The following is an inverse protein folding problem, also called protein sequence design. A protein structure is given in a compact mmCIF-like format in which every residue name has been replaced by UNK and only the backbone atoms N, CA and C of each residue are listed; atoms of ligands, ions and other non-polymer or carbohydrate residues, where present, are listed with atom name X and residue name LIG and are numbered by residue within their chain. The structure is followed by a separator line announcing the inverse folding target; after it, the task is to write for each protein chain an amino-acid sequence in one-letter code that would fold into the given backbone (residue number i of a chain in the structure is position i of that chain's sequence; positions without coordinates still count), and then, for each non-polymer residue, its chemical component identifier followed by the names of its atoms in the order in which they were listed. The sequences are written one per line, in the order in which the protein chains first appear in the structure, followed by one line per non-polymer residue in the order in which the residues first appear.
data_IF_212443301455
#
_entry.id   IF_212443301455
#
_cell.length_a   1.000
_cell.length_b   1.000
_cell.length_c   1.000
_cell.angle_alpha   90.00
_cell.angle_beta   90.00
_cell.angle_gamma   90.00
#
_symmetry.space_group_name_H-M   'P 1'
#
loop_
_entity.id
_entity.type
_entity.pdbx_description
1 polymer ?
#
# COMPACT_ATOMS: atom_id res chain seq x y z
N UNK A 1 10.20 -24.07 -3.77
CA UNK A 1 11.13 -24.04 -3.99
C UNK A 1 12.03 -24.60 -2.73
N UNK A 2 13.03 -24.30 -2.69
CA UNK A 2 14.59 -24.71 -2.38
C UNK A 2 14.42 -24.76 -0.41
N UNK A 3 14.00 -24.03 -0.23
CA UNK A 3 13.58 -23.94 1.16
C UNK A 3 12.46 -25.10 1.43
N UNK A 4 11.68 -25.35 1.07
CA UNK A 4 11.15 -27.15 1.54
C UNK A 4 11.47 -28.10 1.16
N UNK A 5 12.38 -28.11 -0.23
CA UNK A 5 13.25 -29.50 -0.74
C UNK A 5 14.46 -29.85 0.13
N UNK A 6 14.83 -28.62 1.46
CA UNK A 6 16.23 -28.67 2.25
C UNK A 6 17.20 -28.43 1.03
N UNK A 7 17.38 -27.66 0.21
CA UNK A 7 17.96 -27.76 -1.23
C UNK A 7 19.18 -26.66 -1.04
N UNK A 8 20.11 -26.68 -1.88
CA UNK A 8 21.16 -25.52 -1.65
C UNK A 8 21.34 -25.15 -3.52
N UNK A 9 21.19 -24.01 -4.13
CA UNK A 9 20.92 -23.74 -5.44
C UNK A 9 22.53 -22.88 -5.73
N UNK A 10 22.78 -23.12 -6.88
CA UNK A 10 24.61 -22.00 -7.09
C UNK A 10 23.66 -21.55 -8.25
N UNK A 11 23.57 -20.54 -8.66
CA UNK A 11 23.58 -20.03 -10.12
C UNK A 11 25.20 -19.73 -10.18
N UNK A 12 25.81 -20.23 -11.62
CA UNK A 12 27.08 -20.36 -12.18
C UNK A 12 27.00 -19.71 -13.06
N UNK A 13 27.87 -18.84 -13.99
CA UNK A 13 28.26 -18.33 -15.22
C UNK A 13 28.71 -19.46 -16.39
N UNK A 14 28.77 -19.05 -17.32
CA UNK A 14 29.44 -20.15 -18.42
C UNK A 14 30.86 -20.52 -17.77
N UNK A 15 31.95 -19.77 -17.46
CA UNK A 15 33.15 -20.26 -16.90
C UNK A 15 32.98 -21.32 -14.91
N UNK A 16 31.85 -21.07 -14.80
CA UNK A 16 31.58 -21.90 -13.71
C UNK A 16 31.88 -21.22 -12.41
N UNK A 17 32.17 -19.65 -12.47
CA UNK A 17 31.64 -18.68 -11.36
C UNK A 17 30.34 -18.65 -11.02
N UNK A 18 30.25 -18.68 -9.52
CA UNK A 18 29.13 -18.75 -9.08
C UNK A 18 28.77 -16.74 -9.03
N UNK A 19 27.69 -16.63 -9.68
CA UNK A 19 27.30 -15.83 -9.81
C UNK A 19 26.47 -15.26 -8.47
N UNK A 20 25.02 -16.06 -8.07
CA UNK A 20 24.23 -15.49 -7.03
C UNK A 20 24.28 -17.64 -5.91
N UNK A 21 24.53 -17.32 -4.81
CA UNK A 21 24.03 -18.35 -3.87
C UNK A 21 22.72 -18.76 -3.54
N UNK A 22 21.56 -19.33 -3.46
CA UNK A 22 20.45 -19.38 -3.27
C UNK A 22 20.51 -20.71 -1.70
N UNK A 23 20.54 -20.40 -0.79
CA UNK A 23 21.10 -20.33 0.95
C UNK A 23 19.87 -21.50 1.24
N UNK A 24 18.41 -21.42 0.25
CA UNK A 24 17.94 -22.46 0.66
C UNK A 24 17.39 -22.30 2.38
N UNK A 25 17.25 -23.27 3.30
CA UNK A 25 16.67 -23.15 4.45
C UNK A 25 17.98 -23.02 5.33
N UNK A 26 19.43 -22.57 4.98
CA UNK A 26 20.07 -21.61 5.24
C UNK A 26 20.69 -20.45 5.27
N UNK A 27 19.60 -19.67 4.83
CA UNK A 27 19.37 -18.31 5.10
C UNK A 27 19.49 -18.08 6.19
N UNK A 28 20.01 -17.58 6.70
CA UNK A 28 20.15 -16.37 7.91
C UNK A 28 18.82 -15.46 7.98
N UNK A 29 17.87 -16.16 9.91
CA UNK A 29 17.00 -15.65 10.02
C UNK A 29 16.74 -14.06 9.27
N UNK A 30 15.76 -13.28 9.23
CA UNK A 30 15.89 -12.27 8.61
C UNK A 30 15.94 -11.23 9.74
N UNK A 31 16.99 -10.35 9.90
CA UNK A 31 17.21 -9.58 11.14
C UNK A 31 16.15 -8.61 11.74
N UNK A 32 15.84 -8.84 12.93
CA UNK A 32 14.93 -8.34 13.72
C UNK A 32 15.33 -6.50 13.13
N UNK A 33 14.90 -5.73 13.01
CA UNK A 33 14.99 -4.10 13.03
C UNK A 33 14.20 -3.28 13.80
N UNK A 34 15.28 -2.60 15.04
CA UNK A 34 14.39 -2.07 15.35
C UNK A 34 13.20 -1.08 15.32
N UNK A 35 11.93 -0.59 15.92
CA UNK A 35 11.34 0.42 15.60
C UNK A 35 12.08 1.66 14.44
N UNK A 36 11.52 1.62 13.64
CA UNK A 36 12.32 3.12 12.98
C UNK A 36 11.13 4.05 13.01
N UNK A 37 11.12 5.03 11.79
CA UNK A 37 9.79 6.18 12.10
C UNK A 37 10.50 6.45 10.43
N UNK A 38 9.26 6.35 9.83
CA UNK A 38 9.07 6.58 8.44
C UNK A 38 7.70 7.56 8.02
N UNK A 39 7.92 8.53 7.06
CA UNK A 39 6.92 9.12 7.01
C UNK A 39 5.80 8.38 5.73
N UNK A 40 4.34 8.19 5.64
CA UNK A 40 4.05 7.00 4.85
C UNK A 40 2.26 7.59 4.98
N UNK A 41 1.46 7.10 4.03
CA UNK A 41 0.39 6.79 4.14
C UNK A 41 -0.46 5.95 4.09
N UNK A 42 -1.56 5.53 4.41
CA UNK A 42 -2.70 4.56 4.73
C UNK A 42 -3.85 4.87 4.01
N UNK A 43 -4.64 3.42 3.65
CA UNK A 43 -5.86 3.82 3.05
C UNK A 43 -6.66 3.05 3.95
N UNK A 44 -8.19 3.49 3.90
CA UNK A 44 -9.10 3.07 5.13
C UNK A 44 -10.34 3.77 5.36
N UNK A 45 -11.54 2.91 5.68
CA UNK A 45 -12.72 3.50 6.05
C UNK A 45 -12.33 3.74 7.84
N UNK A 46 -12.65 5.35 7.90
CA UNK A 46 -12.79 5.62 9.69
C UNK A 46 -13.61 4.63 9.90
N UNK A 47 -13.43 3.49 11.13
CA UNK A 47 -14.72 2.72 11.85
C UNK A 47 -14.37 3.52 13.30
N UNK A 48 -13.61 4.05 13.42
CA UNK A 48 -13.75 4.25 15.46
C UNK A 48 -12.65 5.97 15.57
N UNK A 49 -13.25 6.51 16.18
CA UNK A 49 -13.02 7.97 16.85
C UNK A 49 -13.06 8.03 17.92
N UNK A 50 -11.89 8.22 18.69
CA UNK A 50 -12.42 8.27 20.27
C UNK A 50 -11.05 8.76 21.09
N UNK A 51 -11.41 9.53 22.13
CA UNK A 51 -10.63 9.83 23.29
C UNK A 51 -10.54 11.35 23.86
N UNK A 52 -10.48 11.28 24.86
CA UNK A 52 -10.11 12.46 25.85
C UNK A 52 -8.79 13.36 25.72
N UNK A 53 -7.94 12.69 25.70
CA UNK A 53 -6.72 13.40 25.01
C UNK A 53 -6.46 14.40 24.09
N UNK A 54 -5.42 14.86 24.02
CA UNK A 54 -4.71 15.71 22.85
C UNK A 54 -4.63 14.48 21.58
N UNK A 55 -4.09 13.99 21.80
CA UNK A 55 -4.06 12.78 20.75
C UNK A 55 -4.93 11.75 20.77
N UNK A 56 -5.77 11.65 19.82
CA UNK A 56 -7.40 11.29 19.71
C UNK A 56 -6.90 9.58 18.81
N UNK A 57 -7.07 8.64 19.26
CA UNK A 57 -7.15 7.92 18.56
C UNK A 57 -8.11 7.53 17.68
N UNK A 58 -7.94 7.06 16.42
CA UNK A 58 -8.74 6.57 14.81
C UNK A 58 -8.38 5.15 14.87
N UNK A 59 -9.20 4.69 14.19
CA UNK A 59 -9.09 2.89 13.44
C UNK A 59 -9.76 3.23 12.14
N UNK A 60 -9.11 2.56 11.52
CA UNK A 60 -8.83 3.02 9.79
C UNK A 60 -8.99 1.31 9.18
N UNK A 61 -10.09 1.26 8.90
CA UNK A 61 -10.16 -0.16 8.03
C UNK A 61 -9.86 -0.60 6.90
N UNK A 62 -9.13 -1.29 6.15
CA UNK A 62 -8.97 -1.36 4.54
C UNK A 62 -9.21 -2.97 4.28
N UNK A 63 -10.52 -3.01 3.53
CA UNK A 63 -10.40 -4.69 3.35
C UNK A 63 -11.09 -5.36 4.62
N UNK A 64 -9.79 -6.42 4.92
CA UNK A 64 -9.63 -7.40 6.20
C UNK A 64 -8.64 -6.75 7.33
N UNK A 65 -7.94 -5.61 6.42
CA UNK A 65 -7.33 -5.10 7.86
C UNK A 65 -7.75 -4.05 8.60
N UNK A 66 -7.29 -4.01 9.73
CA UNK A 66 -7.79 -2.96 11.07
C UNK A 66 -6.54 -2.03 11.66
N UNK A 67 -6.40 -0.85 11.26
CA UNK A 67 -4.89 -0.09 11.70
C UNK A 67 -5.92 0.80 13.26
N UNK A 68 -5.38 -0.52 13.65
CA UNK A 68 -5.54 0.04 15.66
C UNK A 68 -5.13 1.14 16.09
N UNK A 69 -3.90 1.19 16.00
CA UNK A 69 -2.69 1.95 16.35
C UNK A 69 -2.35 3.36 15.75
N UNK A 70 -3.48 4.04 15.32
CA UNK A 70 -3.11 5.43 14.45
C UNK A 70 -4.12 6.19 15.55
N UNK A 71 -3.46 7.33 15.74
CA UNK A 71 -4.06 8.44 16.07
C UNK A 71 -3.53 9.84 15.18
N UNK A 72 -4.63 10.87 15.74
CA UNK A 72 -4.40 12.37 15.61
C UNK A 72 -4.79 13.37 16.47
N UNK A 73 -4.25 14.61 16.02
CA UNK A 73 -4.36 15.94 17.07
C UNK A 73 -5.65 15.73 16.68
N UNK A 74 -6.49 16.62 18.29
CA UNK A 74 -8.02 16.50 18.20
C UNK A 74 -8.32 17.65 17.08
N UNK A 75 -7.76 18.68 16.55
CA UNK A 75 -8.89 19.41 15.43
C UNK A 75 -8.51 18.74 14.35
N UNK A 76 -7.72 18.03 13.85
CA UNK A 76 -8.08 16.67 12.74
C UNK A 76 -8.70 15.81 13.44
N UNK A 77 -8.84 14.80 14.30
CA UNK A 77 -9.73 13.83 14.09
C UNK A 77 -10.90 14.58 14.52
N UNK A 78 -11.76 15.87 14.72
CA UNK A 78 -12.77 16.26 14.71
C UNK A 78 -13.18 16.69 13.35
N UNK A 79 -12.25 16.53 12.42
CA UNK A 79 -12.17 16.74 10.73
C UNK A 79 -12.60 15.01 10.44
N UNK A 80 -11.77 14.32 10.61
CA UNK A 80 -12.45 12.54 10.27
C UNK A 80 -13.20 12.15 11.29
N UNK A 81 -13.44 12.53 11.74
CA UNK A 81 -15.10 12.49 12.80
C UNK A 81 -16.15 12.62 11.74
N UNK A 82 -16.17 13.35 10.77
CA UNK A 82 -17.66 13.46 9.92
C UNK A 82 -17.11 12.54 8.61
N UNK A 83 -16.25 11.99 9.00
CA UNK A 83 -16.08 10.59 7.59
C UNK A 83 -16.04 9.56 8.77
N UNK A 84 -17.09 9.09 9.36
CA UNK A 84 -17.03 8.10 9.97
C UNK A 84 -18.49 7.60 8.98
N UNK A 85 -17.44 5.77 8.67
CA UNK A 85 -18.27 5.20 8.05
C UNK A 85 -18.59 5.61 6.59
N UNK A 86 -18.09 6.58 5.89
CA UNK A 86 -18.56 7.43 4.75
C UNK A 86 -17.62 7.47 3.75
N UNK A 87 -16.56 6.51 3.84
CA UNK A 87 -15.86 6.13 2.02
C UNK A 87 -14.67 6.17 2.76
N UNK A 88 -14.01 5.76 1.38
CA UNK A 88 -12.05 5.24 1.73
C UNK A 88 -11.23 6.68 1.76
N UNK A 89 -10.64 6.88 2.56
CA UNK A 89 -9.83 7.90 2.75
C UNK A 89 -8.31 7.57 2.66
N UNK A 90 -7.10 8.52 1.90
CA UNK A 90 -6.22 7.64 2.36
C UNK A 90 -5.25 9.66 2.98
N UNK A 91 -4.56 8.35 4.28
CA UNK A 91 -4.23 9.24 5.53
C UNK A 91 -2.98 9.66 5.10
N UNK A 92 -2.54 10.84 5.41
CA UNK A 92 -0.84 10.69 5.67
C UNK A 92 -0.10 11.07 6.81
N UNK A 93 0.99 10.65 7.30
CA UNK A 93 1.53 10.43 8.32
C UNK A 93 3.07 10.25 8.85
N UNK A 94 3.17 10.02 9.89
CA UNK A 94 4.68 9.29 10.43
C UNK A 94 4.19 8.19 11.10
N UNK A 95 4.49 7.10 10.90
CA UNK A 95 4.68 5.56 10.82
C UNK A 95 5.68 5.07 12.07
N UNK A 96 5.58 4.39 13.30
CA UNK A 96 6.59 3.59 13.89
C UNK A 96 6.62 2.21 13.44
N UNK A 97 7.88 1.71 12.26
CA UNK A 97 7.53 0.28 12.18
C UNK A 97 8.83 -0.34 12.63
N UNK A 98 8.20 -1.50 12.80
CA UNK A 98 9.29 -2.67 12.93
C UNK A 98 8.81 -3.87 12.14
N UNK A 99 10.26 -4.63 11.93
CA UNK A 99 10.95 -5.57 11.29
C UNK A 99 10.88 -6.85 11.97
N UNK A 100 9.68 -7.90 12.04
CA UNK A 100 9.99 -9.23 13.22
C UNK A 100 11.07 -10.14 12.88
N UNK A 101 11.45 -11.12 13.45
CA UNK A 101 12.78 -12.00 13.45
C UNK A 101 12.08 -13.11 12.27
N UNK A 102 10.14 -13.25 12.40
CA UNK A 102 9.86 -14.17 10.94
C UNK A 102 9.97 -13.27 9.68
N UNK A 103 10.35 -12.11 9.39
CA UNK A 103 10.69 -11.25 8.28
C UNK A 103 8.74 -9.98 7.90
N UNK A 104 8.13 -10.60 8.97
CA UNK A 104 6.81 -9.54 8.64
C UNK A 104 7.05 -7.95 9.15
N UNK A 105 6.53 -6.82 8.57
CA UNK A 105 6.75 -5.60 9.08
C UNK A 105 5.14 -5.77 9.83
N UNK A 106 5.31 -4.93 11.16
CA UNK A 106 4.40 -4.51 12.29
C UNK A 106 4.63 -2.66 12.24
N UNK A 107 3.41 -2.51 11.67
CA UNK A 107 3.42 -1.15 12.40
C UNK A 107 2.77 -0.78 13.79
N UNK A 108 3.60 -0.16 14.68
CA UNK A 108 3.76 -0.10 16.18
C UNK A 108 2.35 0.96 16.19
N UNK A 109 3.20 2.23 15.77
CA UNK A 109 1.74 3.61 15.96
C UNK A 109 1.78 4.35 14.40
N UNK A 110 1.16 5.06 14.29
CA UNK A 110 0.85 5.94 12.93
C UNK A 110 0.28 7.20 13.34
N UNK A 111 1.15 8.37 13.19
CA UNK A 111 0.48 9.83 13.62
C UNK A 111 -0.12 10.01 12.22
N UNK A 112 -1.47 10.49 12.32
CA UNK A 112 -2.24 11.34 10.90
C UNK A 112 -1.55 12.41 10.86
N UNK A 113 -1.23 13.25 9.83
CA UNK A 113 -1.37 14.72 10.10
C UNK A 113 -2.00 15.25 9.20
N UNK A 114 -2.39 14.65 8.12
CA UNK A 114 -3.56 15.14 7.29
C UNK A 114 -3.97 13.68 6.40
N UNK A 115 -5.31 14.05 5.94
CA UNK A 115 -5.91 12.84 5.03
C UNK A 115 -6.76 13.82 3.64
N UNK A 116 -6.82 12.98 2.62
CA UNK A 116 -7.77 13.48 1.91
C UNK A 116 -9.22 12.09 1.20
N UNK A 117 -10.02 12.48 1.06
CA UNK A 117 -11.22 11.76 0.50
C UNK A 117 -10.77 11.28 -0.58
N UNK A 118 -11.19 9.74 -0.95
CA UNK A 118 -10.80 9.21 -2.02
C UNK A 118 -11.68 9.19 -2.86
N UNK A 119 -11.85 8.92 -4.33
CA UNK A 119 -13.53 9.54 -5.25
C UNK A 119 -13.43 7.66 -5.09
N UNK A 120 -14.27 6.79 -4.69
CA UNK A 120 -14.83 5.70 -5.04
C UNK A 120 -15.57 5.34 -6.40
N UNK A 121 -15.71 6.50 -7.36
CA UNK A 121 -16.30 6.26 -8.37
C UNK A 121 -15.70 4.78 -9.30
N UNK A 122 -17.16 4.47 -9.54
CA UNK A 122 -16.71 2.83 -10.47
C UNK A 122 -15.76 3.60 -11.82
N UNK A 123 -15.34 2.49 -12.14
CA UNK A 123 -14.18 3.13 -13.20
C UNK A 123 -14.88 3.25 -14.85
N UNK A 124 -16.01 2.62 -15.05
CA UNK A 124 -16.81 3.44 -15.96
C UNK A 124 -17.20 4.57 -15.42
N UNK A 125 -17.60 5.55 -14.44
CA UNK A 125 -18.25 6.62 -14.13
C UNK A 125 -16.51 7.73 -14.52
N UNK A 126 -15.04 7.18 -13.58
CA UNK A 126 -14.24 7.77 -14.01
C UNK A 126 -13.84 7.71 -15.63
N UNK A 127 -13.79 6.64 -16.63
CA UNK A 127 -13.95 6.58 -18.08
C UNK A 127 -15.00 7.34 -18.42
N UNK A 128 -16.13 7.68 -18.52
CA UNK A 128 -16.66 8.71 -19.21
C UNK A 128 -16.35 10.09 -18.56
N UNK A 129 -15.47 10.46 -17.30
CA UNK A 129 -14.96 11.72 -17.33
C UNK A 129 -13.64 11.83 -18.05
N UNK A 130 -13.08 10.93 -18.76
CA UNK A 130 -11.81 11.04 -18.72
C UNK A 130 -11.91 11.70 -20.42
N UNK A 131 -13.22 11.01 -21.55
CA UNK A 131 -13.79 10.57 -22.45
C UNK A 131 -14.48 12.51 -22.53
N UNK A 132 -14.75 13.41 -21.71
CA UNK A 132 -15.22 14.58 -21.43
C UNK A 132 -14.14 15.58 -21.22
N UNK A 133 -12.74 14.86 -21.53
CA UNK A 133 -11.53 16.13 -21.18
C UNK A 133 -11.59 16.75 -22.69
N UNK A 134 -11.03 17.95 -22.65
CA UNK A 134 -10.87 18.20 -23.78
C UNK A 134 -9.31 17.84 -24.50
N UNK A 135 -9.24 17.93 -25.53
CA UNK A 135 -7.73 17.13 -26.49
C UNK A 135 -7.56 15.78 -26.23
N UNK A 136 -8.10 15.05 -25.44
CA UNK A 136 -8.52 13.98 -25.59
C UNK A 136 -8.81 13.22 -26.84
N UNK A 137 -8.05 12.69 -27.59
CA UNK A 137 -8.69 12.16 -28.96
C UNK A 137 -8.54 10.36 -28.49
N UNK A 138 -9.18 10.05 -27.86
CA UNK A 138 -9.69 8.81 -27.58
C UNK A 138 -10.94 7.80 -28.62
N UNK A 139 -10.51 6.49 -29.07
CA UNK A 139 -11.53 6.66 -30.30
C UNK A 139 -12.28 5.71 -29.22
N UNK A 140 -13.14 4.77 -30.25
CA UNK A 140 -14.86 4.66 -29.83
C UNK A 140 -15.12 4.03 -28.90
N UNK A 141 -13.41 2.67 -28.71
CA UNK A 141 -13.57 1.61 -27.47
C UNK A 141 -11.81 1.86 -27.32
N UNK A 142 -11.50 2.71 -26.00
CA UNK A 142 -10.58 2.91 -25.56
C UNK A 142 -9.28 1.81 -24.42
N UNK A 143 -10.76 0.88 -24.70
CA UNK A 143 -10.19 -0.66 -23.66
C UNK A 143 -9.41 -1.20 -24.83
N UNK A 144 -9.83 -1.77 -26.21
CA UNK A 144 -9.78 -1.74 -26.98
C UNK A 144 -8.11 -1.38 -27.69
N UNK A 145 -8.22 -0.37 -27.75
CA UNK A 145 -6.71 0.05 -28.18
C UNK A 145 -5.61 0.11 -26.83
N UNK A 146 -6.14 0.36 -25.64
CA UNK A 146 -5.02 0.05 -24.73
C UNK A 146 -4.58 -1.47 -24.96
N UNK A 147 -5.47 -2.41 -25.42
CA UNK A 147 -4.81 -4.07 -25.64
C UNK A 147 -3.74 -4.34 -26.94
N UNK A 148 -4.67 -3.43 -27.78
CA UNK A 148 -3.14 -3.65 -28.93
C UNK A 148 -1.97 -2.71 -28.89
N UNK A 149 -2.02 -1.70 -27.99
CA UNK A 149 -0.87 -1.37 -27.40
C UNK A 149 -0.08 -1.98 -26.70
N UNK A 150 -0.37 -2.92 -26.02
CA UNK A 150 0.25 -3.78 -25.00
C UNK A 150 0.53 -5.18 -25.65
N UNK A 151 -0.31 -5.43 -26.78
CA UNK A 151 0.40 -6.56 -28.06
C UNK A 151 1.13 -6.27 -28.65
N UNK A 152 1.78 -5.13 -28.67
CA UNK A 152 2.63 -4.42 -30.03
C UNK A 152 2.18 -4.66 -31.62
N UNK A 153 0.79 -4.53 -31.38
CA UNK A 153 0.01 -5.00 -33.21
C UNK A 153 0.24 -3.24 -33.46
N UNK A 154 -0.09 -2.15 -32.70
CA UNK A 154 -0.01 -1.05 -33.46
C UNK A 154 0.58 0.17 -33.77
N UNK A 155 2.17 -0.65 -34.51
CA UNK A 155 3.10 0.28 -34.83
C UNK A 155 3.60 -0.36 -36.44
N UNK A 156 2.93 0.25 -36.71
CA UNK A 156 3.47 0.14 -38.50
C UNK A 156 2.82 1.23 -39.23
#
# INVERSE_FOLDING_TARGET
MLANDNAIGHLLDEVGVEIIAFQGRNRPNPLEYGPFREEGVLEGVVIKVGGKGASVPIWLQDRENVYKNCTARRPLARKLAKHYDAGLLRVSGSGSWMRLATGAWLMRSFEIKDFEVLDDAPLTDVIKRFHGVQGAEWGDDPIAELAQFRTGEGLN
#
